data_IF_705932622660
#
_entry.id   IF_705932622660
#
_cell.length_a   1.000
_cell.length_b   1.000
_cell.length_c   1.000
_cell.angle_alpha   90.00
_cell.angle_beta   90.00
_cell.angle_gamma   90.00
#
_symmetry.space_group_name_H-M   'P 1'
#
loop_
_entity.id
_entity.type
_entity.pdbx_description
1 polymer ?
#
# COMPACT_ATOMS: atom_id res chain seq x y z
N UNK A 1 1.46 3.58 5.83
CA UNK A 1 2.83 4.27 6.74
C UNK A 1 2.53 3.10 8.34
N UNK A 2 3.79 3.26 8.69
CA UNK A 2 3.92 2.22 9.85
C UNK A 2 4.35 3.54 11.04
N UNK A 3 4.37 3.80 11.82
CA UNK A 3 4.85 4.55 13.34
C UNK A 3 5.24 3.47 14.33
N UNK A 4 6.13 3.71 15.04
CA UNK A 4 7.24 2.87 15.67
C UNK A 4 7.26 3.51 17.15
N UNK A 5 6.27 3.77 18.09
CA UNK A 5 6.55 4.59 19.34
C UNK A 5 7.00 4.09 21.03
N UNK A 6 7.90 4.46 21.22
CA UNK A 6 8.10 4.57 22.81
C UNK A 6 7.25 5.42 23.09
N UNK A 7 7.54 7.10 23.36
CA UNK A 7 6.12 7.86 23.53
C UNK A 7 5.07 8.43 22.27
N UNK A 8 4.10 8.18 23.03
CA UNK A 8 3.04 8.96 22.19
C UNK A 8 2.56 10.11 22.07
N UNK A 9 3.65 10.72 22.71
CA UNK A 9 3.42 12.48 22.70
C UNK A 9 4.81 13.17 22.63
N UNK A 10 4.90 14.39 22.36
CA UNK A 10 6.23 15.14 22.38
C UNK A 10 6.41 14.70 20.71
N UNK A 11 8.18 15.23 20.73
CA UNK A 11 8.92 15.66 19.41
C UNK A 11 8.81 13.80 19.08
N UNK A 12 9.29 12.49 19.63
CA UNK A 12 8.91 11.54 18.80
C UNK A 12 8.02 11.27 17.81
N UNK A 13 6.24 10.91 18.27
CA UNK A 13 5.33 11.59 17.85
C UNK A 13 5.49 12.24 16.48
N UNK A 14 5.98 13.51 16.98
CA UNK A 14 5.88 14.28 15.41
C UNK A 14 7.02 13.95 14.49
N UNK A 15 8.07 12.89 15.34
CA UNK A 15 9.21 13.26 14.14
C UNK A 15 9.08 11.81 13.29
N UNK A 16 8.16 10.26 14.09
CA UNK A 16 8.13 8.98 13.52
C UNK A 16 6.57 9.45 12.37
N UNK A 17 5.73 10.09 12.48
CA UNK A 17 4.79 10.48 11.90
C UNK A 17 5.41 11.27 10.83
N UNK A 18 6.13 12.62 10.89
CA UNK A 18 6.75 12.72 9.85
C UNK A 18 7.71 12.23 8.98
N UNK A 19 8.26 11.24 9.43
CA UNK A 19 9.08 9.87 8.23
C UNK A 19 7.81 9.57 7.01
N UNK A 20 6.57 9.35 8.05
CA UNK A 20 5.43 8.90 6.91
C UNK A 20 5.08 9.62 5.85
N UNK A 21 6.06 11.40 6.11
CA UNK A 21 5.48 12.54 5.22
C UNK A 21 6.18 12.47 4.20
N UNK A 22 7.38 11.53 3.96
CA UNK A 22 8.18 11.61 3.47
C UNK A 22 9.44 12.91 3.92
N UNK A 23 9.62 12.51 4.80
CA UNK A 23 10.88 13.64 5.81
C UNK A 23 11.95 12.97 6.01
N UNK A 24 13.07 13.68 5.47
CA UNK A 24 14.31 13.15 6.02
C UNK A 24 14.01 13.93 7.43
N UNK A 25 16.05 13.58 8.29
CA UNK A 25 16.35 14.60 9.03
C UNK A 25 16.98 16.14 8.51
N UNK A 26 16.47 17.05 9.86
CA UNK A 26 17.31 18.21 9.25
C UNK A 26 16.88 19.06 7.90
N UNK A 27 15.56 18.98 7.65
CA UNK A 27 15.22 19.31 6.67
C UNK A 27 15.49 20.44 6.41
N UNK A 28 16.37 20.92 4.80
CA UNK A 28 16.64 21.85 4.56
C UNK A 28 17.57 22.47 5.38
N UNK A 29 18.11 21.71 6.22
CA UNK A 29 18.91 22.42 6.97
C UNK A 29 19.02 23.70 8.24
N UNK A 30 19.75 24.57 8.32
CA UNK A 30 19.22 25.68 9.63
C UNK A 30 18.33 26.32 8.85
N UNK A 31 18.09 26.85 7.10
CA UNK A 31 17.20 27.55 6.78
C UNK A 31 15.31 26.90 6.63
N UNK A 32 15.50 25.49 6.94
CA UNK A 32 14.34 24.68 6.95
C UNK A 32 14.50 23.94 8.54
N UNK A 33 14.66 24.02 9.23
CA UNK A 33 14.57 23.57 10.71
C UNK A 33 14.48 23.91 11.78
N UNK A 34 14.88 25.43 11.39
CA UNK A 34 14.84 25.93 13.08
C UNK A 34 13.98 27.41 12.67
N UNK A 35 13.19 26.96 13.87
CA UNK A 35 12.51 28.46 13.57
C UNK A 35 12.26 29.84 13.82
N UNK A 36 11.99 30.39 13.10
CA UNK A 36 12.46 32.08 13.00
C UNK A 36 12.04 33.13 13.33
N UNK A 37 12.38 34.21 13.50
CA UNK A 37 12.05 35.81 13.67
C UNK A 37 10.94 36.07 12.66
N UNK A 38 9.89 37.38 12.57
CA UNK A 38 9.12 37.97 12.18
C UNK A 38 10.08 38.37 10.41
N UNK A 39 10.57 38.94 10.64
CA UNK A 39 11.55 39.29 9.26
C UNK A 39 12.57 38.25 8.84
N UNK A 40 12.36 36.94 8.64
CA UNK A 40 13.06 36.12 8.46
C UNK A 40 12.57 34.97 7.51
N UNK A 41 13.01 34.07 6.93
CA UNK A 41 11.99 33.09 5.98
C UNK A 41 11.92 31.70 6.96
N UNK A 42 11.32 31.06 6.70
CA UNK A 42 10.57 29.73 7.95
C UNK A 42 9.93 30.74 9.13
N UNK A 43 9.51 31.86 9.23
CA UNK A 43 8.69 32.12 10.14
C UNK A 43 7.73 32.37 10.14
N UNK A 44 6.77 31.52 11.34
CA UNK A 44 5.29 31.67 11.60
C UNK A 44 5.09 31.13 13.05
N UNK A 45 3.68 31.24 13.66
CA UNK A 45 3.36 30.54 14.50
C UNK A 45 1.81 29.97 14.35
N UNK A 46 1.99 28.47 14.89
CA UNK A 46 0.80 27.89 15.42
C UNK A 46 -0.53 28.37 15.80
N UNK A 47 -1.57 27.70 15.24
CA UNK A 47 -2.77 28.42 15.78
C UNK A 47 -3.90 26.92 16.12
N UNK A 48 -4.32 27.26 17.36
CA UNK A 48 -5.19 26.15 17.97
C UNK A 48 -6.66 27.22 17.48
N UNK A 49 -7.68 26.73 16.82
CA UNK A 49 -8.80 27.03 16.23
C UNK A 49 -9.76 27.05 17.63
N UNK A 50 -9.77 25.28 18.19
CA UNK A 50 -10.68 25.42 19.11
C UNK A 50 -10.83 26.13 20.35
N UNK A 51 -9.39 26.57 20.22
CA UNK A 51 -9.05 27.61 21.57
C UNK A 51 -9.02 29.17 21.43
N UNK A 52 -8.88 29.42 19.97
CA UNK A 52 -8.83 30.12 19.67
C UNK A 52 -7.76 31.28 20.13
N UNK A 53 -6.65 30.66 20.21
CA UNK A 53 -5.45 31.09 20.43
C UNK A 53 -4.24 31.06 19.22
N UNK A 54 -3.16 31.77 19.28
CA UNK A 54 -1.37 31.44 18.90
C UNK A 54 -0.68 30.66 19.66
N UNK A 55 -0.03 30.10 19.15
CA UNK A 55 1.24 28.94 19.75
C UNK A 55 2.74 29.93 18.99
N UNK A 56 2.97 30.51 19.63
CA UNK A 56 4.24 30.99 19.59
C UNK A 56 5.26 30.01 19.37
N UNK A 57 6.28 30.33 18.29
CA UNK A 57 7.44 29.14 17.89
C UNK A 57 8.48 29.63 18.61
N UNK A 58 8.49 29.93 19.81
CA UNK A 58 9.55 30.07 21.07
C UNK A 58 8.98 29.35 22.39
N UNK A 59 10.39 29.08 22.79
CA UNK A 59 9.84 28.74 24.66
C UNK A 59 9.58 29.86 25.12
N UNK A 60 8.03 29.32 26.33
CA UNK A 60 8.02 30.66 27.32
C UNK A 60 9.13 31.06 28.09
N UNK A 61 10.19 30.10 28.24
CA UNK A 61 11.55 31.08 29.19
C UNK A 61 12.16 31.78 28.68
N UNK A 62 12.72 32.60 28.79
CA UNK A 62 13.80 33.41 28.77
C UNK A 62 15.14 32.66 28.96
N UNK A 63 15.89 32.03 27.78
CA UNK A 63 16.90 31.41 28.52
C UNK A 63 17.89 32.46 28.18
N UNK A 64 17.71 33.34 27.17
CA UNK A 64 18.83 34.30 26.38
C UNK A 64 19.32 33.28 25.35
N UNK A 65 19.13 32.24 25.42
CA UNK A 65 19.70 31.02 24.47
C UNK A 65 19.31 31.26 22.81
N UNK A 66 20.76 31.56 22.07
CA UNK A 66 20.43 31.31 20.74
C UNK A 66 19.89 29.76 20.18
N UNK A 67 19.13 29.84 19.00
CA UNK A 67 18.72 28.50 18.30
C UNK A 67 19.82 28.17 17.21
N UNK A 68 20.59 27.52 17.31
CA UNK A 68 21.93 26.85 16.30
C UNK A 68 21.83 25.60 15.64
N UNK A 69 22.22 25.45 14.31
CA UNK A 69 22.53 24.72 13.44
C UNK A 69 23.14 24.68 12.56
N UNK A 70 24.22 23.74 12.38
CA UNK A 70 25.53 23.84 11.20
C UNK A 70 25.84 25.41 11.23
N UNK A 71 26.12 26.06 12.69
CA UNK A 71 27.51 27.02 12.58
C UNK A 71 26.45 28.53 12.73
N UNK A 72 25.60 28.32 11.80
CA UNK A 72 24.21 29.10 12.27
C UNK A 72 23.66 29.25 13.38
N UNK A 73 22.99 30.64 13.69
CA UNK A 73 22.18 31.17 14.64
C UNK A 73 21.11 31.74 14.53
N UNK A 74 19.77 31.81 15.35
CA UNK A 74 18.68 32.39 15.30
C UNK A 74 19.03 32.84 16.91
N UNK A 75 18.73 34.61 16.92
CA UNK A 75 18.77 34.76 18.10
C UNK A 75 17.37 34.97 18.71
N UNK A 76 17.30 34.82 20.05
CA UNK A 76 16.39 34.65 20.88
C UNK A 76 15.62 35.84 20.73
N UNK A 77 13.82 35.55 20.73
CA UNK A 77 13.02 37.09 20.87
C UNK A 77 12.29 37.40 22.51
N UNK A 78 12.68 38.42 22.78
CA UNK A 78 12.65 39.03 24.39
C UNK A 78 13.58 37.64 25.26
N UNK A 79 14.06 37.89 24.53
CA UNK A 79 15.06 36.78 25.47
C UNK A 79 14.55 35.24 25.67
N UNK A 80 13.30 34.64 24.64
CA UNK A 80 13.10 33.47 24.40
C UNK A 80 13.39 32.75 23.18
N UNK A 81 14.03 31.63 23.46
CA UNK A 81 14.70 30.89 22.24
C UNK A 81 14.11 30.06 21.37
N UNK A 82 13.52 30.61 20.19
CA UNK A 82 12.85 29.78 19.18
C UNK A 82 12.84 28.27 19.43
N UNK A 83 12.32 27.49 18.73
CA UNK A 83 11.83 26.23 18.65
C UNK A 83 12.76 25.47 17.65
N UNK A 84 12.91 24.29 17.39
CA UNK A 84 13.49 23.42 16.19
C UNK A 84 12.52 22.54 15.39
N UNK A 85 12.71 22.42 14.30
CA UNK A 85 11.49 21.29 13.35
C UNK A 85 11.75 20.27 14.39
N UNK A 86 10.11 19.20 13.95
CA UNK A 86 10.42 17.95 14.70
C UNK A 86 11.18 16.96 13.94
N UNK A 87 12.11 17.37 13.16
CA UNK A 87 13.12 16.34 12.12
C UNK A 87 14.30 16.71 12.29
N UNK A 88 14.46 17.77 13.75
CA UNK A 88 15.83 18.44 13.75
C UNK A 88 15.94 18.53 15.47
N UNK A 89 15.28 18.06 15.87
CA UNK A 89 15.13 17.49 17.88
C UNK A 89 14.65 18.05 18.54
N UNK A 90 13.01 19.14 17.56
CA UNK A 90 12.92 19.85 18.44
C UNK A 90 11.86 19.65 19.68
N UNK A 91 10.68 20.21 20.43
CA UNK A 91 10.45 19.89 21.33
C UNK A 91 8.99 20.70 21.60
N UNK A 92 8.01 20.23 22.11
CA UNK A 92 6.69 21.22 22.41
C UNK A 92 7.22 22.03 23.59
N UNK A 93 6.51 23.49 22.92
CA UNK A 93 7.02 24.59 24.19
C UNK A 93 6.25 24.56 25.58
N UNK A 94 5.23 24.12 25.83
CA UNK A 94 4.28 23.86 26.92
C UNK A 94 3.25 22.62 26.40
N UNK A 95 3.08 22.34 27.91
CA UNK A 95 1.83 21.85 28.11
C UNK A 95 0.51 21.92 27.06
N UNK A 96 0.42 23.05 26.64
CA UNK A 96 -0.73 23.44 25.66
C UNK A 96 -0.51 23.02 24.58
N UNK A 97 0.03 22.81 23.98
CA UNK A 97 0.00 21.75 22.88
C UNK A 97 1.38 20.73 23.11
N UNK A 98 1.11 19.51 23.26
CA UNK A 98 1.98 18.35 23.53
C UNK A 98 2.32 17.75 21.97
N UNK A 99 2.86 18.22 20.80
CA UNK A 99 3.18 18.05 20.09
C UNK A 99 4.12 18.81 19.58
N UNK A 100 5.36 18.71 18.91
CA UNK A 100 6.02 19.55 18.33
C UNK A 100 5.86 20.21 17.27
N UNK A 101 6.05 21.46 16.90
CA UNK A 101 5.41 22.26 16.13
C UNK A 101 6.67 22.04 14.76
N UNK A 102 5.93 22.19 13.58
CA UNK A 102 6.57 21.63 12.59
C UNK A 102 6.79 23.11 12.15
N UNK A 103 8.30 23.56 11.15
CA UNK A 103 8.64 24.65 10.64
C UNK A 103 8.01 24.88 9.51
N UNK A 104 7.52 26.42 9.02
CA UNK A 104 6.79 26.18 7.39
C UNK A 104 7.45 25.73 6.82
N UNK A 105 8.71 25.58 5.86
CA UNK A 105 9.58 24.60 5.31
C UNK A 105 8.82 23.30 5.36
N UNK A 106 8.88 22.28 6.74
CA UNK A 106 8.26 20.90 6.68
C UNK A 106 6.83 20.84 6.11
N UNK A 107 6.16 21.72 7.11
CA UNK A 107 4.57 21.91 6.89
C UNK A 107 4.33 21.97 5.53
N UNK A 108 4.81 23.14 4.35
CA UNK A 108 4.32 22.76 3.27
C UNK A 108 5.48 21.44 2.56
N UNK A 109 6.43 20.58 3.12
CA UNK A 109 6.15 19.11 2.38
C UNK A 109 5.22 18.79 2.83
N UNK A 110 4.96 19.05 4.21
CA UNK A 110 3.44 17.71 4.39
C UNK A 110 2.08 17.90 3.77
N UNK A 111 2.19 19.19 3.51
CA UNK A 111 0.64 20.13 2.61
C UNK A 111 1.37 18.96 1.51
N UNK A 112 2.15 18.97 0.42
CA UNK A 112 2.36 18.77 -0.71
C UNK A 112 2.06 17.17 -0.76
N UNK A 113 2.46 16.64 0.45
CA UNK A 113 2.54 14.81 0.40
C UNK A 113 0.92 14.80 0.56
N UNK A 114 0.36 15.53 1.39
CA UNK A 114 -1.29 15.26 1.66
C UNK A 114 -2.10 15.10 0.76
N UNK A 115 -2.05 16.17 -0.25
CA UNK A 115 -2.11 16.90 -2.05
C UNK A 115 -1.96 15.51 -2.85
N UNK A 116 -0.98 14.69 -2.75
CA UNK A 116 -0.25 13.74 -3.91
C UNK A 116 -1.26 12.21 -3.71
N UNK A 117 -1.74 12.04 -2.30
CA UNK A 117 -2.69 11.37 -1.65
C UNK A 117 -4.02 10.67 -2.24
N UNK A 118 -4.56 10.21 -2.71
CA UNK A 118 -6.18 9.59 -2.41
C UNK A 118 -6.01 9.53 -1.36
N UNK A 119 -7.88 9.62 -1.02
CA UNK A 119 -8.49 9.74 0.39
C UNK A 119 -9.93 8.85 -0.05
N UNK A 120 -10.31 7.85 1.08
CA UNK A 120 -11.50 7.19 1.12
C UNK A 120 -12.39 7.95 0.62
N UNK A 121 -13.60 8.48 0.38
CA UNK A 121 -14.34 8.82 -0.08
C UNK A 121 -15.62 8.09 -0.79
N UNK A 122 -17.07 8.29 0.37
CA UNK A 122 -18.14 7.17 0.52
C UNK A 122 -18.85 8.00 -0.67
N UNK A 123 -18.71 9.04 -0.66
CA UNK A 123 -20.02 9.92 -2.10
C UNK A 123 -18.94 9.78 -3.73
N UNK A 124 -17.63 9.53 -3.62
CA UNK A 124 -17.20 8.92 -4.56
C UNK A 124 -17.83 7.72 -5.85
N UNK A 125 -18.03 7.78 -6.97
CA UNK A 125 -18.05 6.56 -7.57
C UNK A 125 -17.31 5.56 -7.39
N UNK A 126 -15.95 5.76 -7.03
CA UNK A 126 -14.83 5.01 -6.80
C UNK A 126 -14.61 4.36 -5.81
N UNK A 127 -14.96 5.19 -4.57
CA UNK A 127 -15.12 4.97 -3.03
C UNK A 127 -13.79 5.89 -2.64
N UNK A 128 -13.03 6.54 -3.44
CA UNK A 128 -11.94 7.29 -3.99
C UNK A 128 -12.09 8.51 -4.11
N UNK A 129 -11.16 9.61 -3.45
CA UNK A 129 -11.17 10.98 -4.58
C UNK A 129 -9.56 11.21 -4.25
N UNK A 130 -9.43 12.17 -5.29
CA UNK A 130 -7.33 12.64 -5.20
C UNK A 130 -7.73 14.03 -5.41
N UNK A 131 -6.71 15.09 -4.90
CA UNK A 131 -7.01 16.30 -5.76
C UNK A 131 -6.20 16.28 -7.03
N UNK A 132 -6.73 17.21 -7.82
CA UNK A 132 -6.30 17.70 -9.26
C UNK A 132 -5.90 19.14 -8.61
N UNK A 133 -4.54 19.39 -9.04
CA UNK A 133 -4.18 20.75 -9.33
C UNK A 133 -4.51 21.51 -10.25
N UNK A 134 -4.74 21.00 -11.33
CA UNK A 134 -5.14 21.85 -12.86
C UNK A 134 -6.36 22.36 -12.48
N UNK A 135 -7.51 21.62 -12.15
CA UNK A 135 -8.69 21.69 -12.10
C UNK A 135 -9.13 22.55 -10.34
N UNK A 136 -8.22 22.24 -9.17
CA UNK A 136 -8.32 23.16 -7.71
C UNK A 136 -9.01 21.87 -7.26
N UNK A 137 -9.90 20.72 -7.20
CA UNK A 137 -10.23 20.43 -6.51
C UNK A 137 -10.40 18.49 -6.24
N UNK A 138 -10.99 17.80 -6.03
CA UNK A 138 -11.11 16.64 -5.65
C UNK A 138 -11.71 15.99 -6.90
N UNK A 139 -11.33 15.05 -7.29
CA UNK A 139 -12.12 14.45 -8.61
C UNK A 139 -11.73 12.64 -8.41
N UNK A 140 -12.98 12.18 -8.63
CA UNK A 140 -12.66 10.28 -8.50
C UNK A 140 -11.49 9.56 -8.83
N UNK A 141 -11.00 8.97 -7.82
CA UNK A 141 -9.40 8.33 -7.93
C UNK A 141 -9.89 6.06 -8.05
N UNK A 142 -9.86 5.66 -9.19
CA UNK A 142 -9.79 4.82 -9.50
C UNK A 142 -8.50 3.82 -8.65
N UNK A 143 -8.80 3.44 -7.66
CA UNK A 143 -8.00 2.55 -6.73
C UNK A 143 -8.31 0.93 -7.46
N UNK A 144 -6.92 0.40 -7.67
CA UNK A 144 -6.77 -0.91 -8.66
C UNK A 144 -6.01 -1.76 -7.37
N UNK A 145 -6.64 -3.27 -7.60
CA UNK A 145 -5.86 -4.29 -6.82
C UNK A 145 -5.05 -5.38 -8.18
N UNK A 146 -4.22 -5.83 -7.95
CA UNK A 146 -3.74 -6.92 -9.00
C UNK A 146 -4.39 -8.56 -8.61
N UNK A 147 -5.47 -8.98 -9.29
CA UNK A 147 -5.88 -10.30 -8.84
C UNK A 147 -6.01 -11.43 -9.82
N UNK A 148 -4.86 -11.45 -10.17
CA UNK A 148 -4.50 -12.98 -10.81
C UNK A 148 -2.99 -12.94 -10.41
N UNK A 149 -3.05 -14.60 -10.94
CA UNK A 149 -1.69 -15.11 -10.44
C UNK A 149 -0.96 -15.01 -11.99
N UNK A 150 0.01 -14.54 -11.13
CA UNK A 150 1.72 -14.24 -12.43
C UNK A 150 2.77 -15.01 -11.97
N UNK A 151 3.17 -15.25 -12.85
CA UNK A 151 4.64 -15.75 -12.79
C UNK A 151 5.47 -15.08 -13.55
N UNK A 152 7.00 -15.24 -13.64
CA UNK A 152 8.37 -14.45 -14.69
C UNK A 152 8.47 -16.01 -14.86
N UNK A 153 8.69 -16.46 -16.56
CA UNK A 153 9.05 -17.63 -16.75
C UNK A 153 10.49 -18.27 -16.72
N UNK A 154 11.51 -19.06 -16.61
CA UNK A 154 12.45 -19.16 -16.30
C UNK A 154 13.11 -19.62 -17.91
N UNK A 155 13.68 -18.31 -18.70
CA UNK A 155 13.66 -18.09 -19.94
C UNK A 155 14.56 -19.53 -20.75
N UNK A 156 15.89 -19.85 -19.75
CA UNK A 156 16.66 -20.59 -20.31
C UNK A 156 16.11 -22.36 -20.91
N UNK A 157 15.60 -22.91 -19.68
CA UNK A 157 14.24 -23.69 -20.42
C UNK A 157 13.04 -23.40 -20.73
N UNK A 158 12.88 -22.19 -21.82
CA UNK A 158 11.60 -22.29 -21.88
C UNK A 158 10.92 -23.02 -23.38
N UNK A 159 10.43 -23.99 -22.97
CA UNK A 159 9.93 -24.68 -23.90
C UNK A 159 8.18 -24.45 -24.07
N UNK A 160 7.65 -25.32 -24.88
CA UNK A 160 6.03 -24.68 -25.10
C UNK A 160 5.64 -25.51 -24.25
N UNK A 161 5.74 -26.82 -23.88
CA UNK A 161 5.44 -27.77 -22.87
C UNK A 161 5.01 -27.32 -21.50
N UNK A 162 6.32 -26.45 -20.91
CA UNK A 162 6.88 -25.69 -19.52
C UNK A 162 5.67 -24.36 -19.95
N UNK A 163 5.62 -23.66 -21.16
CA UNK A 163 4.36 -22.55 -21.36
C UNK A 163 2.76 -23.24 -20.82
N UNK A 164 3.19 -24.02 -21.55
CA UNK A 164 1.29 -24.65 -20.99
C UNK A 164 1.55 -25.07 -19.75
N UNK A 165 2.17 -25.77 -18.97
CA UNK A 165 2.30 -26.01 -17.61
C UNK A 165 2.11 -24.63 -16.72
N UNK A 166 3.00 -23.86 -16.69
CA UNK A 166 2.35 -22.09 -16.48
C UNK A 166 1.38 -21.94 -16.70
N UNK A 167 0.69 -21.74 -17.67
CA UNK A 167 -0.20 -21.43 -18.05
C UNK A 167 -1.56 -22.05 -17.50
N UNK A 168 -1.40 -23.22 -17.35
CA UNK A 168 -2.22 -24.00 -16.92
C UNK A 168 -2.60 -23.66 -14.87
N UNK A 169 -1.47 -23.14 -14.43
CA UNK A 169 -1.44 -22.98 -13.19
C UNK A 169 -1.43 -21.09 -13.02
N UNK A 170 -0.80 -20.24 -14.16
CA UNK A 170 -0.52 -18.31 -13.42
C UNK A 170 -1.83 -18.11 -14.57
N UNK A 171 -1.83 -16.60 -14.53
CA UNK A 171 -3.30 -16.64 -15.40
C UNK A 171 -2.20 -15.48 -16.16
N UNK A 172 -1.55 -15.04 -15.62
CA UNK A 172 -0.19 -14.07 -16.38
C UNK A 172 1.22 -15.01 -16.19
N UNK A 173 1.75 -15.11 -17.47
CA UNK A 173 3.02 -15.58 -17.88
C UNK A 173 3.81 -14.47 -18.63
N UNK A 174 5.23 -13.87 -17.59
CA UNK A 174 6.13 -13.06 -17.88
C UNK A 174 7.39 -13.50 -18.38
N UNK A 175 7.74 -13.28 -19.52
CA UNK A 175 8.82 -13.90 -20.58
C UNK A 175 10.07 -12.65 -20.49
N UNK A 176 10.72 -12.48 -19.12
CA UNK A 176 11.45 -11.20 -19.23
C UNK A 176 13.00 -11.77 -19.54
N UNK A 177 13.31 -11.02 -20.51
CA UNK A 177 15.33 -11.08 -21.09
C UNK A 177 15.71 -10.44 -21.20
N UNK A 178 16.80 -10.25 -20.83
CA UNK A 178 17.97 -9.49 -20.68
C UNK A 178 19.72 -9.69 -20.65
N UNK A 179 20.47 -9.58 -20.86
CA UNK A 179 22.05 -10.01 -21.31
C UNK A 179 22.09 -11.14 -20.26
N UNK A 180 22.71 -11.91 -20.71
CA UNK A 180 22.67 -13.09 -19.67
C UNK A 180 22.10 -14.19 -19.08
N UNK A 181 20.35 -13.65 -19.41
CA UNK A 181 19.21 -13.88 -19.43
C UNK A 181 18.15 -14.17 -20.34
N UNK A 182 18.43 -14.96 -21.85
CA UNK A 182 18.30 -14.73 -23.08
C UNK A 182 17.60 -16.41 -23.54
N UNK A 183 16.60 -15.93 -24.67
CA UNK A 183 16.23 -17.75 -25.24
C UNK A 183 15.83 -17.22 -26.80
N UNK A 184 16.64 -17.68 -27.48
CA UNK A 184 16.38 -17.55 -29.00
C UNK A 184 15.26 -17.60 -29.85
N UNK A 185 14.12 -18.64 -28.92
CA UNK A 185 12.93 -18.77 -29.41
C UNK A 185 12.14 -19.14 -28.32
N UNK A 186 10.46 -18.42 -28.65
CA UNK A 186 9.52 -18.76 -27.51
C UNK A 186 8.62 -19.21 -27.88
N UNK A 187 7.93 -20.30 -27.67
CA UNK A 187 6.87 -20.59 -27.83
C UNK A 187 6.06 -20.80 -27.30
N UNK A 188 4.68 -20.22 -27.78
CA UNK A 188 3.77 -19.92 -27.05
C UNK A 188 2.81 -21.08 -28.07
N UNK A 189 1.40 -21.79 -26.68
CA UNK A 189 0.73 -22.84 -27.03
C UNK A 189 -0.25 -22.25 -28.12
N UNK A 190 -0.92 -23.02 -28.76
CA UNK A 190 -2.02 -22.48 -29.74
C UNK A 190 -2.99 -22.26 -28.64
N UNK A 191 -3.66 -21.29 -28.99
CA UNK A 191 -4.73 -20.84 -28.19
C UNK A 191 -6.36 -21.34 -28.32
N UNK A 192 -7.14 -21.84 -26.73
CA UNK A 192 -7.92 -22.45 -26.83
C UNK A 192 -8.64 -22.57 -26.02
N UNK A 193 -10.52 -23.05 -25.72
CA UNK A 193 -10.78 -22.56 -24.75
C UNK A 193 -10.39 -22.77 -23.13
N UNK A 194 -9.01 -23.78 -23.20
CA UNK A 194 -8.41 -24.25 -21.69
C UNK A 194 -7.71 -23.34 -21.61
N UNK A 195 -7.16 -22.41 -22.67
CA UNK A 195 -6.13 -21.00 -22.04
C UNK A 195 -6.91 -19.92 -22.60
N UNK A 196 -8.38 -19.92 -22.14
CA UNK A 196 -9.13 -18.31 -22.85
C UNK A 196 -8.84 -17.61 -21.05
N UNK A 197 -8.66 -16.28 -21.65
CA UNK A 197 -8.19 -15.14 -20.92
C UNK A 197 -6.68 -15.50 -19.98
N UNK A 198 -6.35 -16.29 -20.34
CA UNK A 198 -4.84 -16.15 -19.92
C UNK A 198 -3.49 -14.96 -20.89
N UNK A 199 -2.51 -14.64 -20.22
CA UNK A 199 -2.12 -13.58 -20.65
C UNK A 199 -0.72 -14.10 -20.66
N UNK A 200 0.33 -13.94 -21.84
CA UNK A 200 1.38 -13.60 -22.22
C UNK A 200 2.05 -12.87 -21.99
N UNK A 201 3.00 -12.37 -21.47
CA UNK A 201 3.37 -10.78 -21.55
C UNK A 201 4.75 -10.76 -21.67
N UNK A 202 5.65 -10.40 -22.90
CA UNK A 202 7.24 -10.36 -23.57
C UNK A 202 7.84 -9.14 -22.78
N UNK A 203 8.73 -8.88 -22.12
CA UNK A 203 9.80 -7.78 -21.95
C UNK A 203 11.25 -8.35 -22.37
N UNK A 204 11.58 -7.49 -23.64
CA UNK A 204 12.75 -7.68 -23.58
C UNK A 204 13.99 -6.81 -23.89
N UNK A 205 14.85 -7.17 -23.11
CA UNK A 205 16.02 -5.95 -22.75
C UNK A 205 17.23 -6.44 -23.21
N UNK A 206 17.21 -7.98 -23.82
CA UNK A 206 18.75 -8.41 -24.39
C UNK A 206 18.92 -7.71 -26.08
N UNK A 207 20.50 -7.69 -25.84
CA UNK A 207 20.94 -7.57 -26.90
C UNK A 207 20.57 -8.38 -28.14
N UNK A 208 20.58 -9.82 -28.63
CA UNK A 208 20.69 -10.49 -29.38
C UNK A 208 18.84 -10.45 -29.39
N UNK A 209 18.51 -10.76 -30.87
CA UNK A 209 17.05 -10.76 -31.25
C UNK A 209 16.50 -12.46 -30.68
N UNK A 210 15.06 -12.24 -30.53
CA UNK A 210 14.34 -13.41 -30.44
C UNK A 210 13.58 -14.09 -31.18
N UNK A 211 12.74 -15.01 -31.35
CA UNK A 211 12.10 -15.21 -32.27
C UNK A 211 10.69 -16.08 -31.20
N UNK A 212 9.25 -14.80 -30.91
CA UNK A 212 8.39 -15.46 -30.74
C UNK A 212 7.09 -16.21 -31.73
N UNK A 213 6.71 -17.54 -31.22
CA UNK A 213 6.04 -18.39 -31.72
C UNK A 213 4.57 -18.22 -31.49
N UNK A 214 4.00 -17.34 -32.02
CA UNK A 214 2.17 -17.69 -31.94
C UNK A 214 1.21 -17.60 -32.99
N UNK A 215 0.34 -18.40 -32.52
CA UNK A 215 -0.88 -18.22 -33.77
C UNK A 215 -0.35 -18.51 -35.03
N UNK A 216 0.59 -19.63 -35.00
CA UNK A 216 1.03 -20.09 -36.55
C UNK A 216 2.29 -19.33 -36.87
N UNK A 217 2.82 -18.23 -36.00
CA UNK A 217 3.67 -17.18 -36.94
C UNK A 217 4.51 -17.10 -36.70
N UNK A 218 5.78 -16.59 -37.08
CA UNK A 218 7.26 -16.53 -35.99
C UNK A 218 7.65 -14.61 -36.43
N UNK A 219 7.30 -14.30 -35.14
CA UNK A 219 7.47 -12.96 -35.13
C UNK A 219 8.93 -12.47 -34.53
N UNK A 220 9.52 -11.72 -34.94
CA UNK A 220 10.81 -10.73 -34.28
C UNK A 220 10.50 -10.04 -33.44
N UNK A 221 11.78 -10.73 -32.04
CA UNK A 221 11.23 -10.04 -31.05
C UNK A 221 12.92 -8.94 -30.61
N UNK A 222 12.85 -8.04 -30.45
CA UNK A 222 14.36 -7.03 -30.59
C UNK A 222 14.04 -6.05 -29.04
N UNK A 223 15.23 -5.83 -28.73
CA UNK A 223 15.76 -5.13 -27.62
C UNK A 223 14.94 -3.74 -27.10
N UNK A 224 13.84 -3.56 -26.37
CA UNK A 224 13.12 -2.72 -26.08
C UNK A 224 11.53 -3.06 -26.16
N UNK A 225 11.29 -4.35 -27.13
CA UNK A 225 9.60 -4.60 -27.10
C UNK A 225 9.19 -5.22 -25.79
N UNK A 226 8.00 -4.30 -25.31
CA UNK A 226 7.17 -4.93 -24.00
C UNK A 226 5.42 -4.82 -24.72
N UNK A 227 5.59 -5.59 -24.50
CA UNK A 227 4.03 -6.46 -25.33
C UNK A 227 3.09 -7.58 -24.68
N UNK A 228 1.98 -7.22 -24.27
CA UNK A 228 1.06 -8.65 -24.07
C UNK A 228 0.26 -9.54 -24.78
N UNK A 229 0.05 -11.02 -24.78
CA UNK A 229 -0.84 -11.68 -25.70
C UNK A 229 -1.55 -12.13 -24.50
N UNK A 230 -3.57 -11.60 -24.97
CA UNK A 230 -4.59 -12.56 -24.36
C UNK A 230 -4.84 -13.62 -25.12
N UNK A 231 -5.27 -14.70 -24.93
CA UNK A 231 -6.36 -15.58 -25.36
C UNK A 231 -7.64 -15.51 -25.35
N UNK A 232 -8.15 -15.42 -26.80
CA UNK A 232 -9.81 -15.27 -26.45
C UNK A 232 -10.37 -17.17 -26.38
N UNK A 233 -8.99 -18.02 -26.46
CA UNK A 233 -9.65 -19.71 -26.51
C UNK A 233 -9.58 -19.62 -28.25
N UNK A 234 -9.46 -18.82 -28.87
CA UNK A 234 -9.22 -19.16 -30.75
C UNK A 234 -7.93 -18.39 -31.22
N UNK A 235 -7.64 -17.07 -30.36
CA UNK A 235 -6.73 -16.81 -31.05
C UNK A 235 -5.98 -16.19 -29.89
N UNK A 236 -3.94 -15.91 -30.01
CA UNK A 236 -4.06 -14.52 -28.94
C UNK A 236 -3.57 -13.28 -29.87
N UNK A 237 -4.35 -12.28 -28.85
CA UNK A 237 -4.54 -10.74 -29.32
C UNK A 237 -3.37 -9.75 -28.90
N UNK A 238 -2.85 -9.56 -29.52
CA UNK A 238 -1.90 -8.84 -28.80
C UNK A 238 -2.42 -7.07 -28.67
N UNK A 239 -2.03 -6.64 -27.34
CA UNK A 239 -2.17 -5.34 -26.70
C UNK A 239 -1.10 -4.70 -25.91
N UNK A 240 -1.30 -3.66 -25.27
CA UNK A 240 -0.30 -2.82 -24.54
C UNK A 240 -0.08 -3.64 -23.52
N UNK A 241 1.05 -3.98 -22.60
CA UNK A 241 1.48 -4.71 -21.41
C UNK A 241 0.25 -4.68 -20.31
N UNK A 242 -0.15 -5.74 -20.02
CA UNK A 242 -1.02 -5.50 -19.06
C UNK A 242 -0.53 -6.26 -17.70
N UNK A 243 -1.27 -5.59 -17.05
CA UNK A 243 -0.95 -5.85 -15.40
C UNK A 243 -2.30 -5.71 -15.12
N UNK A 244 -2.92 -7.10 -15.01
CA UNK A 244 -4.23 -7.15 -14.81
C UNK A 244 -4.98 -7.11 -13.92
N UNK A 245 -5.41 -6.06 -13.40
CA UNK A 245 -5.78 -5.41 -12.22
C UNK A 245 -7.35 -4.69 -11.96
N UNK A 246 -7.87 -5.06 -10.83
CA UNK A 246 -9.40 -4.88 -11.11
C UNK A 246 -9.78 -3.27 -10.13
N UNK A 247 -10.78 -2.61 -10.53
CA UNK A 247 -11.40 -1.36 -9.14
C UNK A 247 -11.42 -2.35 -8.37
N UNK A 248 -11.14 -1.87 -6.81
CA UNK A 248 -11.56 -2.04 -5.67
C UNK A 248 -12.26 -1.08 -4.99
N UNK A 249 -13.55 -1.08 -4.74
CA UNK A 249 -14.83 0.17 -4.18
C UNK A 249 -14.70 -0.38 -2.87
N UNK A 250 -14.48 -0.29 -1.60
CA UNK A 250 -15.18 -0.49 -0.03
C UNK A 250 -16.60 -0.58 -0.77
N UNK A 251 -17.10 -1.60 -0.01
CA UNK A 251 -18.64 -1.69 0.39
C UNK A 251 -19.15 -0.51 1.14
N UNK A 252 -18.27 -0.75 2.52
CA UNK A 252 -18.86 0.11 3.97
C UNK A 252 -17.54 1.01 4.24
N UNK A 253 -17.87 2.39 4.56
CA UNK A 253 -17.28 3.48 5.26
C UNK A 253 -17.41 3.42 6.67
N UNK A 254 -15.59 3.45 7.18
CA UNK A 254 -15.82 4.10 8.14
C UNK A 254 -16.46 3.00 9.46
N UNK A 255 -16.57 2.09 9.37
CA UNK A 255 -17.83 1.24 9.98
C UNK A 255 -16.91 0.54 11.09
N UNK A 256 -17.20 0.16 12.28
CA UNK A 256 -16.18 -1.39 13.00
C UNK A 256 -15.90 -2.41 12.48
N UNK A 257 -14.94 -2.79 12.49
CA UNK A 257 -14.51 -3.67 11.77
C UNK A 257 -13.77 -4.83 12.48
N UNK A 258 -13.66 -6.16 12.44
CA UNK A 258 -12.67 -7.13 12.52
C UNK A 258 -11.60 -7.04 11.65
N UNK A 259 -10.48 -6.32 11.99
CA UNK A 259 -9.35 -7.25 11.25
C UNK A 259 -8.73 -8.76 10.80
N UNK A 260 -8.65 -9.52 10.19
CA UNK A 260 -7.94 -10.89 10.49
C UNK A 260 -6.62 -10.62 9.74
N UNK A 261 -5.73 -10.90 10.22
CA UNK A 261 -4.16 -11.21 9.64
C UNK A 261 -3.62 -12.35 10.35
N UNK A 262 -2.86 -12.61 9.09
CA UNK A 262 -1.75 -13.73 9.54
C UNK A 262 -0.71 -14.06 8.13
N UNK A 263 -0.45 -15.41 8.26
CA UNK A 263 0.81 -15.99 7.53
C UNK A 263 0.28 -17.48 6.85
N UNK A 264 0.61 -17.82 5.81
CA UNK A 264 0.06 -18.78 4.98
C UNK A 264 0.72 -19.41 3.78
N UNK A 265 1.07 -21.32 3.97
CA UNK A 265 1.79 -21.35 2.48
C UNK A 265 0.66 -22.38 1.93
N UNK A 266 0.66 -21.45 0.40
CA UNK A 266 0.01 -22.43 -0.22
C UNK A 266 0.34 -23.81 -0.68
N UNK A 267 1.68 -23.88 -0.71
CA UNK A 267 1.95 -25.45 -0.40
C UNK A 267 1.96 -26.00 0.55
N UNK A 268 1.48 -26.06 1.37
CA UNK A 268 1.40 -26.21 2.62
C UNK A 268 3.08 -27.66 3.35
N UNK A 269 3.99 -26.49 2.66
CA UNK A 269 5.23 -26.80 3.40
C UNK A 269 6.06 -26.48 4.60
N UNK A 270 5.25 -25.06 4.84
CA UNK A 270 5.08 -24.27 6.58
C UNK A 270 4.20 -24.49 7.31
N UNK A 271 3.98 -24.27 8.18
CA UNK A 271 2.77 -23.99 9.31
C UNK A 271 2.27 -22.87 9.17
N UNK A 272 0.94 -22.60 8.49
CA UNK A 272 -0.04 -21.64 8.82
C UNK A 272 -0.18 -21.49 9.94
N UNK A 273 -0.51 -19.84 9.85
CA UNK A 273 -0.64 -19.49 11.19
C UNK A 273 -1.67 -17.98 10.82
N UNK A 274 -3.00 -17.95 11.65
CA UNK A 274 -3.86 -16.89 12.24
C UNK A 274 -2.96 -16.50 13.11
N UNK A 275 -3.23 -15.02 13.26
CA UNK A 275 -3.33 -14.66 14.39
C UNK A 275 -4.52 -13.62 15.21
N UNK A 276 -4.68 -13.66 16.45
CA UNK A 276 -5.76 -12.86 17.42
C UNK A 276 -6.22 -12.21 16.42
N UNK A 277 -7.58 -12.10 16.51
CA UNK A 277 -8.26 -10.66 15.56
C UNK A 277 -8.30 -9.50 16.28
N UNK A 278 -7.77 -8.55 15.30
CA UNK A 278 -7.97 -7.51 15.58
C UNK A 278 -9.22 -6.55 15.59
N UNK A 279 -9.20 -5.41 16.89
CA UNK A 279 -10.55 -4.44 16.31
C UNK A 279 -10.49 -3.23 16.34
N UNK A 280 -10.98 -2.88 15.27
CA UNK A 280 -11.08 -1.40 14.52
C UNK A 280 -12.05 -1.05 15.20
N UNK A 281 -12.32 0.55 15.40
CA UNK A 281 -13.84 1.40 15.46
C UNK A 281 -14.06 1.97 14.31
N UNK A 282 -13.35 2.31 13.03
CA UNK A 282 -13.15 2.61 12.11
C UNK A 282 -12.57 1.92 10.96
N UNK A 283 -13.02 1.35 9.62
CA UNK A 283 -12.49 0.50 8.93
C UNK A 283 -13.13 0.96 7.55
N UNK A 284 -12.66 -0.07 6.19
CA UNK A 284 -13.52 -0.29 5.17
C UNK A 284 -13.58 -1.72 5.28
N UNK A 285 -14.54 -2.22 4.66
CA UNK A 285 -14.74 -3.41 4.32
C UNK A 285 -14.89 -3.87 2.96
N UNK A 286 -14.78 -4.68 2.14
CA UNK A 286 -14.92 -5.11 0.95
C UNK A 286 -15.71 -6.47 0.43
N UNK A 287 -16.43 -6.40 -1.12
CA UNK A 287 -17.60 -7.70 -1.04
C UNK A 287 -16.11 -8.86 -0.88
N UNK A 288 -16.80 -10.35 -0.87
CA UNK A 288 -15.83 -11.44 -0.95
C UNK A 288 -15.58 -11.72 -2.30
N UNK A 289 -15.12 -12.71 -2.51
CA UNK A 289 -14.81 -13.08 -3.28
C UNK A 289 -15.76 -14.87 -3.87
N UNK A 290 -16.40 -15.21 -3.09
CA UNK A 290 -17.07 -16.66 -3.24
C UNK A 290 -17.71 -17.01 -4.86
N UNK A 291 -18.51 -15.99 -5.36
CA UNK A 291 -18.90 -16.23 -6.94
C UNK A 291 -17.67 -16.71 -7.52
N UNK A 292 -16.27 -16.03 -7.33
CA UNK A 292 -15.30 -16.47 -8.84
C UNK A 292 -14.50 -17.46 -8.08
N UNK A 293 -14.57 -18.55 -7.00
CA UNK A 293 -13.64 -19.17 -6.50
C UNK A 293 -13.60 -20.95 -6.82
N UNK A 294 -12.91 -21.33 -7.15
CA UNK A 294 -12.45 -22.31 -7.59
C UNK A 294 -12.57 -23.50 -6.17
N UNK A 295 -12.36 -24.63 -6.08
CA UNK A 295 -11.91 -25.67 -4.91
C UNK A 295 -10.88 -26.01 -4.91
N UNK A 296 -9.90 -25.21 -6.15
CA UNK A 296 -8.83 -25.12 -6.31
C UNK A 296 -7.36 -24.01 -5.77
N UNK A 297 -8.22 -23.14 -5.21
CA UNK A 297 -7.84 -21.52 -4.74
C UNK A 297 -8.05 -21.65 -3.45
N UNK A 298 -7.08 -21.13 -2.93
CA UNK A 298 -6.66 -20.60 -1.70
C UNK A 298 -7.75 -19.37 -1.42
N UNK A 299 -8.40 -19.51 0.06
CA UNK A 299 -9.34 -18.62 0.59
C UNK A 299 -9.11 -18.83 2.02
N UNK A 300 -9.32 -17.16 2.47
CA UNK A 300 -10.12 -17.51 3.76
C UNK A 300 -11.14 -18.26 3.55
N UNK A 301 -11.83 -18.60 5.00
CA UNK A 301 -13.34 -18.84 5.06
C UNK A 301 -13.72 -18.24 6.58
N UNK A 302 -14.65 -17.22 6.25
CA UNK A 302 -15.01 -16.37 7.78
C UNK A 302 -16.28 -17.10 7.60
N UNK A 303 -16.44 -17.93 9.30
CA UNK A 303 -17.75 -18.19 9.58
C UNK A 303 -18.72 -16.68 10.39
N UNK A 304 -19.80 -16.02 9.89
CA UNK A 304 -20.63 -15.03 10.53
C UNK A 304 -22.16 -15.61 11.21
N UNK A 305 -22.64 -14.43 11.92
CA UNK A 305 -24.19 -15.24 11.94
C UNK A 305 -24.86 -14.69 10.86
N UNK A 306 -24.71 -13.97 9.22
CA UNK A 306 -25.25 -14.18 8.23
C UNK A 306 -24.81 -14.95 7.25
N UNK A 307 -24.10 -15.88 7.46
CA UNK A 307 -23.25 -16.73 6.56
C UNK A 307 -21.79 -16.83 6.23
N UNK A 308 -21.04 -18.05 5.95
CA UNK A 308 -20.26 -17.69 5.68
C UNK A 308 -19.47 -16.48 4.56
N UNK A 309 -18.45 -15.92 4.63
CA UNK A 309 -17.73 -14.98 3.79
C UNK A 309 -16.56 -15.96 3.11
N UNK A 310 -16.32 -15.47 2.13
CA UNK A 310 -14.73 -16.49 1.57
C UNK A 310 -13.95 -15.26 0.63
N UNK A 311 -12.84 -14.95 1.12
CA UNK A 311 -11.37 -14.33 0.00
C UNK A 311 -10.89 -14.81 -0.46
N UNK A 312 -10.10 -14.74 -1.58
CA UNK A 312 -9.30 -15.12 -2.23
C UNK A 312 -7.72 -14.97 -1.64
N UNK A 313 -7.01 -16.31 -1.57
CA UNK A 313 -5.49 -15.66 -1.14
C UNK A 313 -4.96 -15.99 -3.06
N UNK A 314 -3.81 -15.95 -2.72
CA UNK A 314 -2.54 -16.47 -3.67
C UNK A 314 -3.20 -17.82 -3.87
N UNK A 315 -2.60 -18.56 -4.85
CA UNK A 315 -2.32 -20.34 -5.03
C UNK A 315 -1.07 -20.26 -4.96
N UNK A 316 0.21 -19.55 -4.79
CA UNK A 316 1.44 -19.75 -4.93
C UNK A 316 1.97 -18.80 -3.87
N UNK A 317 3.17 -19.02 -3.45
CA UNK A 317 4.11 -17.76 -2.84
C UNK A 317 4.40 -17.05 -3.78
N UNK A 318 4.23 -15.62 -3.19
CA UNK A 318 4.53 -14.69 -3.94
C UNK A 318 5.96 -14.32 -3.77
N UNK A 319 6.54 -15.17 -2.66
CA UNK A 319 7.82 -15.39 -2.86
C UNK A 319 8.79 -16.65 -2.30
N UNK A 320 9.12 -17.11 -2.95
CA UNK A 320 9.65 -18.89 -3.11
C UNK A 320 9.96 -18.92 -1.27
N UNK A 321 10.71 -17.94 -1.22
CA UNK A 321 11.37 -18.51 0.34
C UNK A 321 10.58 -17.94 1.66
N UNK A 322 9.44 -17.76 1.66
CA UNK A 322 8.80 -17.44 2.54
C UNK A 322 7.29 -16.89 2.17
N UNK A 323 6.27 -17.37 3.71
CA UNK A 323 4.75 -17.04 3.81
C UNK A 323 4.41 -16.20 2.87
N UNK A 324 3.34 -16.15 2.27
CA UNK A 324 2.40 -15.09 1.64
C UNK A 324 1.58 -14.51 3.28
N UNK A 325 1.35 -13.52 3.56
CA UNK A 325 0.52 -12.72 3.96
C UNK A 325 -0.86 -12.38 3.59
N UNK A 326 -1.58 -12.64 4.52
CA UNK A 326 -3.20 -11.73 4.53
C UNK A 326 -3.48 -10.84 5.92
N UNK A 327 -4.57 -9.70 4.97
CA UNK A 327 -5.34 -9.01 5.84
C UNK A 327 -6.39 -8.75 5.18
N UNK A 328 -7.39 -8.70 5.92
CA UNK A 328 -8.67 -8.66 5.37
C UNK A 328 -9.96 -8.23 6.79
N UNK A 329 -10.44 -6.96 6.40
CA UNK A 329 -11.43 -6.51 6.99
C UNK A 329 -12.70 -7.20 7.12
N UNK A 330 -13.46 -7.44 8.09
CA UNK A 330 -14.76 -8.25 8.18
C UNK A 330 -15.41 -6.94 8.99
N UNK A 331 -16.50 -6.28 8.71
CA UNK A 331 -17.66 -5.98 9.21
C UNK A 331 -17.85 -6.30 10.65
N UNK A 332 -18.04 -5.40 12.01
CA UNK A 332 -18.17 -6.59 13.29
C UNK A 332 -19.54 -6.67 12.95
N UNK A 333 -20.73 -5.63 12.30
CA UNK A 333 -22.17 -6.03 12.55
C UNK A 333 -22.16 -7.25 12.04
N UNK A 334 -21.24 -7.95 11.32
CA UNK A 334 -21.50 -9.31 10.87
C UNK A 334 -21.36 -10.56 11.67
N UNK A 335 -20.54 -10.04 12.98
CA UNK A 335 -20.34 -11.12 14.21
C UNK A 335 -19.92 -12.33 13.46
N UNK A 336 -18.39 -12.19 13.36
CA UNK A 336 -17.43 -13.51 12.80
C UNK A 336 -17.17 -14.19 13.96
N UNK A 337 -17.27 -15.35 13.69
CA UNK A 337 -17.31 -16.88 14.43
C UNK A 337 -15.36 -16.98 14.77
N UNK A 338 -15.37 -17.45 13.45
CA UNK A 338 -14.61 -18.19 13.59
C UNK A 338 -13.48 -18.26 12.13
N UNK A 339 -12.39 -17.82 11.66
CA UNK A 339 -11.73 -18.46 10.25
C UNK A 339 -10.77 -18.87 9.90
N UNK A 340 -10.89 -19.77 8.92
CA UNK A 340 -10.12 -20.69 8.40
C UNK A 340 -9.67 -20.88 6.94
N UNK A 341 -7.82 -21.14 7.26
CA UNK A 341 -7.40 -20.81 6.02
C UNK A 341 -7.48 -22.00 5.42
N UNK A 342 -7.81 -22.45 3.96
CA UNK A 342 -8.29 -23.38 3.35
C UNK A 342 -7.64 -22.97 1.73
N UNK A 343 -6.43 -24.06 1.81
CA UNK A 343 -6.10 -24.04 -0.46
C UNK A 343 -6.25 -25.51 -0.62
N UNK A 344 -6.48 -25.31 -2.02
CA UNK A 344 -6.83 -26.67 -2.65
C UNK A 344 -7.85 -27.82 -1.74
N UNK A 345 -9.16 -27.18 -1.10
CA UNK A 345 -10.04 -27.79 -0.44
C UNK A 345 -9.09 -28.12 0.33
N UNK A 346 -8.11 -28.59 1.26
CA UNK A 346 -7.17 -28.54 2.53
C UNK A 346 -7.37 -27.58 3.73
N UNK A 347 -7.77 -27.90 4.80
CA UNK A 347 -7.79 -26.45 6.17
C UNK A 347 -6.13 -26.83 6.60
N UNK A 348 -5.61 -25.83 6.29
CA UNK A 348 -4.57 -25.62 6.67
C UNK A 348 -4.00 -24.62 8.00
N UNK A 349 -5.13 -23.71 8.54
CA UNK A 349 -4.95 -23.49 10.25
C UNK A 349 -6.31 -22.97 9.77
N UNK A 350 -7.08 -23.34 11.89
CA UNK A 350 -8.05 -22.88 12.03
C UNK A 350 -8.41 -21.81 13.26
N UNK A 351 -9.27 -20.87 13.60
CA UNK A 351 -9.31 -20.07 14.73
C UNK A 351 -10.32 -19.52 15.10
N UNK A 352 -10.72 -19.47 16.38
CA UNK A 352 -12.18 -19.03 16.64
C UNK A 352 -11.51 -17.33 16.75
N UNK A 353 -12.92 -16.31 16.54
CA UNK A 353 -12.75 -14.98 16.85
C UNK A 353 -13.34 -14.79 17.65
N UNK A 354 -12.90 -14.01 18.59
CA UNK A 354 -13.62 -13.26 19.74
C UNK A 354 -14.30 -12.17 19.75
N UNK A 355 -15.39 -11.53 20.53
CA UNK A 355 -15.79 -10.88 20.13
C UNK A 355 -15.11 -9.89 21.17
N UNK A 356 -15.19 -8.65 20.64
CA UNK A 356 -15.26 -7.13 21.21
C UNK A 356 -15.92 -7.07 22.88
N UNK A 357 -14.91 -7.11 23.99
CA UNK A 357 -15.56 -6.87 24.94
C UNK A 357 -15.82 -5.19 25.38
N UNK A 358 -15.43 -4.43 24.32
CA UNK A 358 -15.30 -2.99 24.63
C UNK A 358 -15.50 -2.11 23.36
N UNK A 359 -16.28 -0.91 23.98
CA UNK A 359 -17.16 -0.08 22.87
C UNK A 359 -16.15 0.49 22.13
N UNK A 360 -15.51 -0.22 21.15
CA UNK A 360 -14.41 0.95 19.98
C UNK A 360 -14.95 2.45 19.50
N UNK A 361 -14.49 3.51 20.13
CA UNK A 361 -14.45 4.64 19.29
C UNK A 361 -13.28 5.02 18.86
N UNK A 362 -13.97 5.99 17.14
CA UNK A 362 -12.30 6.92 16.96
C UNK A 362 -13.03 7.82 17.18
N UNK A 363 -12.33 9.33 16.55
CA UNK A 363 -12.00 10.53 16.66
C UNK A 363 -11.98 11.22 15.44
N UNK A 364 -12.91 12.33 15.21
CA UNK A 364 -12.66 12.99 14.01
C UNK A 364 -12.36 14.03 14.26
N UNK A 365 -11.21 14.86 13.96
CA UNK A 365 -10.69 16.17 14.22
C UNK A 365 -11.03 17.24 12.38
N UNK A 366 -11.30 18.35 12.72
CA UNK A 366 -11.64 18.83 11.20
C UNK A 366 -13.08 18.15 10.78
N UNK A 367 -12.32 17.80 9.30
CA UNK A 367 -13.72 18.10 7.63
C UNK A 367 -13.89 16.52 7.55
#
# INVERSE_FOLDING_TARGET
>A
GIVTLDNSIGNELSHEVGHNYGLGHYVGGFKGSVHRSADQINSTWGWDADKNRFIPNFSPIRSGKETCLDDQCQDPFDGRSFGMDAMAGGSPFSGFNRFTLYTPNTAAIIQQFLESKAVFDADSPTGFSQWNADTGRMEPFSHRIDVFEQTTAPVKDLTEAKMVSLLAEYDLVRVAMQDGNWTKNIEVPAASPINRGRIVTIDHAAAYDSFLFINGQKVKVSRGLRTSYTSDGKRWTEGPVKTPSIERRPQSFGVPVTTLVGYYDPNGELNSYIYPAMHGAYGFTYSDDRDQLNEQDCHLLVETSNGPLRFRLANHRLSEKVMNKFHVNIPESSQPRSVTVVCRGKMLDEQPIAATTEELTYTVNGR
#
